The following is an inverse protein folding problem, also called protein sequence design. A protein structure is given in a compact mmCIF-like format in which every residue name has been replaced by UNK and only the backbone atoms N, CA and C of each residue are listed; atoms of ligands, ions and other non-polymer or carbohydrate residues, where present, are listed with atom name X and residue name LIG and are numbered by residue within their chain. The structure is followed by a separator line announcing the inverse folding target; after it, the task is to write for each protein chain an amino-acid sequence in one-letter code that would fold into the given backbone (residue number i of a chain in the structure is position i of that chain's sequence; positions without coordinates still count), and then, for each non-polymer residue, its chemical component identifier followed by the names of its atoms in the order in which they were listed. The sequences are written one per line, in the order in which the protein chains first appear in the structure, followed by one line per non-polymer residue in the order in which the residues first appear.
data_IF_619907008262
#
_entry.id   IF_619907008262
#
_cell.length_a   1.000
_cell.length_b   1.000
_cell.length_c   1.000
_cell.angle_alpha   90.00
_cell.angle_beta   90.00
_cell.angle_gamma   90.00
#
_symmetry.space_group_name_H-M   'P 1'
#
loop_
_entity.id
_entity.type
_entity.pdbx_description
1 polymer ?
#
# COMPACT_ATOMS: atom_id res chain seq x y z
N UNK A 1 12.65 -22.46 11.72
CA UNK A 1 11.71 -20.78 11.77
C UNK A 1 12.35 -19.98 11.08
N UNK A 2 11.80 -19.72 9.86
CA UNK A 2 12.68 -18.50 8.99
C UNK A 2 12.15 -17.31 9.52
N UNK A 3 12.82 -16.19 9.69
CA UNK A 3 12.50 -14.77 9.73
C UNK A 3 12.97 -14.04 8.53
N UNK A 4 12.29 -12.95 8.79
CA UNK A 4 12.97 -11.38 7.27
C UNK A 4 12.66 -10.65 7.92
N UNK A 5 13.73 -9.84 7.86
CA UNK A 5 13.43 -8.33 8.02
C UNK A 5 13.26 -7.07 6.72
N UNK A 6 13.66 -7.51 5.94
CA UNK A 6 14.18 -7.02 4.26
C UNK A 6 13.36 -8.04 3.11
N UNK A 7 12.31 -8.54 3.53
CA UNK A 7 11.51 -8.94 2.09
C UNK A 7 11.08 -8.11 1.36
N UNK A 8 11.16 -8.14 0.12
CA UNK A 8 10.42 -7.12 -0.94
C UNK A 8 9.73 -7.75 -2.27
N UNK A 9 8.54 -7.11 -2.25
CA UNK A 9 8.03 -8.10 -3.67
C UNK A 9 7.71 -6.97 -4.51
N UNK A 10 8.42 -6.73 -5.37
CA UNK A 10 7.91 -5.69 -6.64
C UNK A 10 6.61 -6.56 -7.40
N UNK A 11 6.18 -5.84 -7.47
CA UNK A 11 4.85 -5.37 -8.49
C UNK A 11 4.32 -4.64 -9.37
N UNK A 12 3.30 -4.76 -10.36
CA UNK A 12 3.00 -3.45 -11.50
C UNK A 12 1.97 -2.97 -10.70
N UNK A 13 0.68 -3.35 -9.40
CA UNK A 13 0.23 -2.61 -9.14
C UNK A 13 0.58 -1.86 -7.31
N UNK A 14 1.29 -2.38 -6.77
CA UNK A 14 1.97 -2.24 -5.74
C UNK A 14 3.37 -2.73 -5.39
N UNK A 15 4.09 -1.95 -4.83
CA UNK A 15 5.52 -2.43 -4.04
C UNK A 15 4.81 -2.99 -2.70
N UNK A 16 5.33 -3.63 -2.11
CA UNK A 16 5.03 -4.89 -1.09
C UNK A 16 6.77 -4.53 0.23
N UNK A 17 6.79 -4.51 1.27
CA UNK A 17 7.80 -4.78 1.84
C UNK A 17 7.67 -5.39 3.04
N UNK A 18 7.94 -6.75 3.47
CA UNK A 18 7.44 -7.54 4.85
C UNK A 18 8.71 -7.92 5.80
N UNK A 19 8.07 -7.96 6.93
CA UNK A 19 8.73 -8.37 8.13
C UNK A 19 8.52 -9.49 9.03
N UNK A 20 9.26 -10.44 9.42
CA UNK A 20 8.61 -11.23 10.40
C UNK A 20 8.82 -12.95 9.81
N UNK A 21 7.67 -13.38 10.66
CA UNK A 21 8.83 -14.95 10.66
C UNK A 21 7.73 -15.78 10.15
N UNK A 22 7.91 -17.14 9.66
CA UNK A 22 7.11 -18.00 9.14
C UNK A 22 7.88 -19.34 9.84
N UNK A 23 6.85 -20.37 10.14
CA UNK A 23 7.22 -21.72 11.07
C UNK A 23 7.06 -22.62 9.70
N UNK A 24 7.72 -23.05 8.75
CA UNK A 24 7.57 -23.66 7.69
C UNK A 24 7.27 -25.08 8.27
N UNK A 25 7.24 -25.91 9.54
CA UNK A 25 7.20 -27.12 9.99
C UNK A 25 5.55 -27.07 10.25
N UNK A 26 5.13 -25.89 10.77
CA UNK A 26 3.83 -25.54 11.56
C UNK A 26 2.97 -25.46 10.29
N UNK A 27 3.59 -24.49 9.64
CA UNK A 27 2.79 -23.85 8.08
C UNK A 27 2.05 -22.55 8.94
N UNK A 28 2.64 -22.13 10.15
CA UNK A 28 2.35 -20.75 10.29
C UNK A 28 3.30 -19.61 9.95
N UNK A 29 2.26 -18.24 9.79
CA UNK A 29 3.08 -17.19 9.43
C UNK A 29 2.20 -16.03 10.79
N UNK A 30 3.83 -15.37 11.02
CA UNK A 30 3.55 -13.98 11.74
C UNK A 30 4.13 -13.02 11.14
N UNK A 31 3.36 -12.21 10.19
CA UNK A 31 4.60 -10.92 9.38
C UNK A 31 3.55 -9.93 8.93
N UNK A 32 4.11 -8.60 8.83
CA UNK A 32 3.91 -7.53 8.91
C UNK A 32 4.37 -7.38 7.34
N UNK A 33 3.28 -6.27 6.82
CA UNK A 33 3.44 -6.20 5.27
C UNK A 33 3.05 -4.71 5.54
N UNK A 34 3.91 -4.11 4.71
CA UNK A 34 3.49 -2.52 4.48
C UNK A 34 3.36 -2.56 2.70
N UNK A 35 1.89 -2.10 2.18
CA UNK A 35 1.67 -1.59 0.57
C UNK A 35 1.55 -0.63 0.29
N UNK A 36 2.50 -0.18 -0.67
CA UNK A 36 2.26 0.77 -1.21
C UNK A 36 1.92 0.23 -2.55
N UNK A 37 0.66 0.97 -2.68
CA UNK A 37 0.06 0.70 -4.03
C UNK A 37 0.20 1.85 -5.19
N UNK A 38 0.39 1.31 -6.52
CA UNK A 38 0.42 2.50 -7.60
C UNK A 38 -1.00 3.08 -8.03
N UNK A 39 -1.03 4.03 -7.96
CA UNK A 39 -2.21 5.32 -7.74
C UNK A 39 -2.18 5.89 -9.14
N UNK A 40 -2.81 5.34 -10.43
CA UNK A 40 -2.33 5.60 -11.29
C UNK A 40 -3.29 7.08 -11.79
N UNK A 41 -2.99 8.72 -11.80
CA UNK A 41 -3.29 9.88 -12.28
C UNK A 41 -3.97 9.93 -14.27
N UNK A 42 -3.25 8.73 -14.48
CA UNK A 42 -3.62 8.77 -15.72
C UNK A 42 -4.74 8.12 -16.71
N UNK A 43 -5.14 6.76 -15.48
CA UNK A 43 -6.37 6.36 -15.96
C UNK A 43 -7.77 7.28 -15.35
N UNK A 44 -7.55 7.62 -14.07
CA UNK A 44 -8.50 9.26 -13.76
C UNK A 44 -8.80 10.27 -14.75
N UNK A 45 -7.59 10.89 -15.03
CA UNK A 45 -7.61 11.85 -16.55
C UNK A 45 -8.19 11.62 -17.72
N UNK A 46 -7.86 10.03 -18.37
CA UNK A 46 -8.87 9.41 -18.88
C UNK A 46 -10.17 9.18 -18.90
N UNK A 47 -10.68 8.95 -18.00
CA UNK A 47 -11.80 8.52 -17.71
C UNK A 47 -12.96 10.23 -17.65
N UNK A 48 -11.77 11.20 -17.21
CA UNK A 48 -12.54 12.67 -17.10
C UNK A 48 -12.55 13.21 -18.96
N UNK A 49 -11.53 12.99 -19.16
CA UNK A 49 -11.38 13.23 -20.86
C UNK A 49 -12.67 12.65 -21.78
N UNK A 50 -13.09 11.56 -21.72
CA UNK A 50 -13.70 10.63 -22.16
C UNK A 50 -15.90 11.19 -21.89
N UNK A 51 -15.40 11.62 -20.77
CA UNK A 51 -16.37 12.34 -20.53
C UNK A 51 -16.64 14.18 -20.93
N UNK A 52 -15.97 14.44 -20.73
CA UNK A 52 -15.68 15.99 -21.31
C UNK A 52 -14.09 16.36 -21.45
N UNK A 53 -13.91 16.55 -23.00
CA UNK A 53 -12.19 17.26 -23.27
C UNK A 53 -11.68 18.11 -22.38
N UNK A 54 -12.56 19.57 -21.70
CA UNK A 54 -12.19 20.32 -20.96
C UNK A 54 -11.59 20.31 -19.71
N UNK A 55 -12.87 19.34 -19.19
CA UNK A 55 -12.56 18.90 -17.93
C UNK A 55 -11.50 17.66 -17.53
N UNK A 56 -11.32 17.09 -18.76
CA UNK A 56 -9.85 16.22 -18.39
C UNK A 56 -8.73 16.59 -18.82
N UNK A 57 -8.76 17.91 -19.04
CA UNK A 57 -7.62 18.71 -19.92
C UNK A 57 -7.37 19.26 -18.19
N UNK A 58 -8.49 19.87 -17.24
CA UNK A 58 -8.13 20.60 -16.16
C UNK A 58 -7.64 19.30 -15.11
N UNK A 59 -8.48 18.48 -15.27
CA UNK A 59 -8.01 17.43 -13.97
C UNK A 59 -6.36 16.99 -14.25
N UNK A 60 -5.95 16.76 -15.82
CA UNK A 60 -4.82 16.31 -16.14
C UNK A 60 -3.69 17.46 -15.22
N UNK A 61 -4.03 19.19 -15.80
CA UNK A 61 -3.33 20.30 -15.48
C UNK A 61 -3.27 19.80 -13.43
N UNK A 62 -4.38 19.49 -12.51
CA UNK A 62 -4.30 19.32 -11.43
C UNK A 62 -3.35 18.24 -10.70
N UNK A 63 -3.79 17.58 -11.23
CA UNK A 63 -2.62 15.99 -11.31
C UNK A 63 -1.20 16.25 -11.78
N UNK A 64 -0.89 16.77 -12.38
CA UNK A 64 0.09 17.33 -12.65
C UNK A 64 0.98 18.46 -11.29
N UNK A 65 0.18 19.01 -10.94
CA UNK A 65 0.41 20.13 -9.55
C UNK A 65 0.34 19.07 -8.50
N UNK A 66 -0.49 18.54 -8.30
CA UNK A 66 -0.86 17.34 -7.16
C UNK A 66 0.34 16.05 -7.16
N UNK A 67 0.58 15.80 -8.44
CA UNK A 67 1.38 14.51 -8.04
C UNK A 67 2.69 14.26 -7.13
N UNK A 68 3.52 15.24 -7.32
CA UNK A 68 4.75 15.25 -5.85
C UNK A 68 4.34 14.71 -4.49
N UNK A 69 2.76 15.02 -4.45
CA UNK A 69 1.98 15.00 -3.25
C UNK A 69 1.20 13.76 -3.27
N UNK A 70 0.93 13.03 -4.38
CA UNK A 70 0.02 11.56 -3.98
C UNK A 70 0.99 10.36 -3.84
N UNK A 71 2.29 10.62 -4.04
CA UNK A 71 3.40 9.73 -3.82
C UNK A 71 4.02 9.27 -1.93
N UNK A 72 3.08 9.77 -1.44
CA UNK A 72 3.55 9.57 0.10
C UNK A 72 2.27 9.36 0.77
N UNK A 73 1.02 9.25 0.55
CA UNK A 73 0.01 8.92 1.41
C UNK A 73 -0.64 7.97 1.07
N UNK A 74 -0.38 6.82 0.42
CA UNK A 74 -1.14 5.38 0.13
C UNK A 74 -0.75 4.47 0.97
N UNK A 75 0.40 4.50 2.06
CA UNK A 75 0.63 3.07 2.38
C UNK A 75 0.08 2.61 3.31
N UNK A 76 -0.68 1.34 2.84
CA UNK A 76 -1.22 0.57 3.94
C UNK A 76 -0.29 -0.60 4.77
N UNK A 77 -1.24 -1.18 6.05
CA UNK A 77 -0.31 -2.12 6.88
C UNK A 77 -1.08 -3.32 7.34
N UNK A 78 -0.57 -4.00 7.06
CA UNK A 78 -1.30 -5.60 7.43
C UNK A 78 -0.41 -6.54 8.30
N UNK A 79 -1.17 -6.68 9.07
CA UNK A 79 -0.81 -7.89 9.94
C UNK A 79 -1.00 -9.36 9.54
N UNK A 80 -0.28 -9.88 9.33
CA UNK A 80 -0.60 -10.97 8.38
C UNK A 80 -0.29 -12.81 9.81
N UNK A 81 -1.39 -13.27 9.84
CA UNK A 81 -1.23 -14.52 11.09
C UNK A 81 -1.59 -15.71 10.71
N UNK A 82 -1.29 -17.00 11.19
CA UNK A 82 -2.01 -18.10 11.23
C UNK A 82 -1.52 -18.96 10.37
N UNK A 83 -2.22 -19.95 9.80
CA UNK A 83 -1.95 -20.85 8.89
C UNK A 83 -1.42 -20.20 7.36
N UNK A 84 -0.58 -21.28 6.98
CA UNK A 84 -0.17 -20.46 5.42
C UNK A 84 -1.45 -20.60 4.41
N UNK A 85 -2.53 -21.97 4.73
CA UNK A 85 -3.16 -22.27 3.31
C UNK A 85 -4.57 -21.19 4.32
N UNK A 86 -4.32 -20.26 5.09
CA UNK A 86 -5.85 -19.90 5.87
C UNK A 86 -5.71 -18.55 6.42
N UNK A 87 -4.36 -17.74 6.14
CA UNK A 87 -4.35 -16.72 6.75
C UNK A 87 -5.26 -15.59 7.59
N UNK A 88 -5.25 -15.23 8.55
CA UNK A 88 -6.15 -13.94 9.33
C UNK A 88 -4.90 -12.58 8.68
N UNK A 89 -5.75 -11.58 7.74
CA UNK A 89 -4.66 -10.53 7.43
C UNK A 89 -5.74 -9.55 7.97
N UNK A 90 -5.25 -8.49 9.00
CA UNK A 90 -6.01 -7.63 9.54
C UNK A 90 -4.83 -6.15 8.80
N UNK A 91 -5.89 -5.38 8.78
CA UNK A 91 -5.21 -4.02 8.51
C UNK A 91 -4.88 -3.34 10.05
N UNK A 92 -3.67 -2.89 9.97
CA UNK A 92 -3.18 -1.96 11.12
C UNK A 92 -3.01 -0.52 10.77
N UNK A 93 -4.72 0.29 11.12
CA UNK A 93 -4.95 1.39 11.05
C UNK A 93 -3.58 2.02 11.88
N UNK A 94 -3.29 3.46 11.02
CA UNK A 94 -2.03 4.19 11.70
C UNK A 94 -2.97 5.03 13.20
N UNK A 95 -2.53 4.57 14.21
CA UNK A 95 -2.72 5.42 15.53
C UNK A 95 -2.08 6.59 15.47
N UNK A 96 -2.90 7.68 15.42
CA UNK A 96 -2.48 8.89 15.65
C UNK A 96 -1.33 9.27 16.10
N UNK A 97 0.39 9.49 16.04
CA UNK A 97 0.95 9.93 17.13
C UNK A 97 0.32 10.66 18.37
N UNK A 98 0.30 10.52 19.69
CA UNK A 98 -0.11 10.65 20.67
C UNK A 98 1.46 12.17 20.88
N UNK A 99 0.98 13.46 20.53
CA UNK A 99 1.75 14.13 20.88
C UNK A 99 2.41 14.07 22.40
N UNK A 100 3.62 13.74 23.01
CA UNK A 100 4.04 13.78 24.27
C UNK A 100 4.44 14.97 24.47
N UNK A 101 2.57 15.70 25.03
CA UNK A 101 3.24 16.90 25.83
C UNK A 101 4.45 17.01 26.60
N UNK A 102 5.25 18.11 26.20
CA UNK A 102 6.52 17.84 27.03
C UNK A 102 6.00 19.35 28.38
#
# INVERSE_FOLDING_TARGET
MMHTDDTLVDGLEADIAMKGSVNLVRRELDMEAIVAPEISATVGVAAAFAVNPIVGAAVFAASKVLGPLWSKVSILRYRITGPVDKPQINEVLRQPRKESQQ
#
